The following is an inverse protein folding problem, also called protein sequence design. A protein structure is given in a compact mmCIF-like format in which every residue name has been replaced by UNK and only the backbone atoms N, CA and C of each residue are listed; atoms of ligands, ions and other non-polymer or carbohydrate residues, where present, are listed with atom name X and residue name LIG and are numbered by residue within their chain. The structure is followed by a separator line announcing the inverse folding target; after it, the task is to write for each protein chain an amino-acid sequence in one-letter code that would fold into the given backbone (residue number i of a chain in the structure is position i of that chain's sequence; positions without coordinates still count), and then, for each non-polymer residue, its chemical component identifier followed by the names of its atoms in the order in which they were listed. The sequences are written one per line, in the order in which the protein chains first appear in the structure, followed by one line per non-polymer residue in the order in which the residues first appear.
data_IF_128348479608
#
_entry.id   IF_128348479608
#
_cell.length_a   1.000
_cell.length_b   1.000
_cell.length_c   1.000
_cell.angle_alpha   90.00
_cell.angle_beta   90.00
_cell.angle_gamma   90.00
#
_symmetry.space_group_name_H-M   'P 1'
#
loop_
_entity.id
_entity.type
_entity.pdbx_description
1 polymer ?
#
# COMPACT_ATOMS: atom_id res chain seq x y z
N UNK A 1 10.81 8.70 4.66
CA UNK A 1 9.82 7.22 4.11
C UNK A 1 10.73 6.08 4.21
N UNK A 2 10.19 5.09 4.22
CA UNK A 2 10.49 4.00 3.76
C UNK A 2 11.08 3.54 2.46
N UNK A 3 11.84 2.86 2.42
CA UNK A 3 12.29 2.29 0.39
C UNK A 3 11.03 2.01 0.09
N UNK A 4 10.77 0.33 0.54
CA UNK A 4 9.74 0.32 0.06
C UNK A 4 8.53 -0.13 1.27
N UNK A 5 6.86 -0.68 0.90
CA UNK A 5 5.97 -0.83 1.55
C UNK A 5 5.28 -2.37 0.91
N UNK A 6 5.19 -3.36 2.06
CA UNK A 6 4.19 -4.40 1.64
C UNK A 6 3.62 -4.54 2.41
N UNK A 7 2.44 -5.85 1.96
CA UNK A 7 1.54 -5.99 2.93
C UNK A 7 0.45 -7.16 2.55
N UNK A 8 0.37 -8.07 3.83
CA UNK A 8 -0.11 -9.25 3.38
C UNK A 8 -1.45 -9.51 3.55
N UNK A 9 -2.19 -9.37 4.75
CA UNK A 9 -3.56 -9.39 5.07
C UNK A 9 -4.58 -8.49 5.05
N UNK A 10 -3.76 -7.41 5.11
CA UNK A 10 -4.19 -6.09 5.08
C UNK A 10 -5.21 -5.73 3.74
N UNK A 11 -5.03 -6.81 2.64
CA UNK A 11 -5.08 -6.78 1.30
C UNK A 11 -6.16 -7.71 0.68
N UNK A 12 -6.55 -8.67 1.90
CA UNK A 12 -7.40 -10.11 1.86
C UNK A 12 -8.64 -9.67 2.19
N UNK A 13 -9.94 -10.48 1.03
CA UNK A 13 -11.10 -10.50 1.52
C UNK A 13 -11.43 -12.28 2.41
N UNK A 14 -10.50 -12.78 2.44
CA UNK A 14 -10.92 -13.88 2.99
C UNK A 14 -9.08 -14.58 2.99
N UNK A 15 -8.44 -15.55 4.29
CA UNK A 15 -7.22 -15.93 4.24
C UNK A 15 -6.40 -16.39 3.08
N UNK A 16 -5.73 -15.72 2.51
CA UNK A 16 -4.93 -16.04 1.30
C UNK A 16 -4.98 -15.67 -0.03
N UNK A 17 -6.63 -14.77 -0.04
CA UNK A 17 -7.26 -14.55 -0.94
C UNK A 17 -7.18 -13.25 -0.90
N UNK A 18 -6.71 -12.68 -2.06
CA UNK A 18 -6.59 -11.23 -2.30
C UNK A 18 -8.01 -10.08 -2.93
N UNK A 19 -8.09 -9.11 -2.70
CA UNK A 19 -9.37 -8.60 -2.91
C UNK A 19 -8.87 -7.51 -3.85
N UNK A 20 -9.39 -7.58 -5.24
CA UNK A 20 -8.43 -6.58 -5.61
C UNK A 20 -8.32 -5.20 -5.73
N UNK A 21 -9.67 -5.05 -4.86
CA UNK A 21 -10.09 -3.44 -4.49
C UNK A 21 -9.82 -2.47 -3.26
N UNK A 22 -9.51 -3.73 -2.50
CA UNK A 22 -8.42 -3.34 -1.27
C UNK A 22 -7.03 -2.89 -1.68
N UNK A 23 -6.71 -3.86 -2.98
CA UNK A 23 -4.99 -3.51 -3.54
C UNK A 23 -5.00 -2.40 -4.37
N UNK A 24 -6.13 -1.95 -4.80
CA UNK A 24 -6.22 -0.76 -5.35
C UNK A 24 -6.24 0.58 -4.75
N UNK A 25 -6.71 0.38 -3.58
CA UNK A 25 -6.93 1.47 -2.06
C UNK A 25 -5.32 1.52 -1.71
N UNK A 26 -4.80 0.21 -1.34
CA UNK A 26 -3.54 0.27 -0.97
C UNK A 26 -2.58 1.17 -1.64
N UNK A 27 -2.43 0.31 -3.30
CA UNK A 27 -1.36 0.84 -4.15
C UNK A 27 -1.64 2.79 -4.29
N UNK A 28 -2.73 3.10 -4.38
CA UNK A 28 -3.06 4.50 -4.32
C UNK A 28 -2.54 5.14 -2.83
N UNK A 29 -3.29 4.95 -1.84
CA UNK A 29 -2.38 5.78 -0.39
C UNK A 29 -0.94 5.02 -0.45
N UNK A 30 -0.34 4.20 -0.81
CA UNK A 30 1.25 4.61 -0.71
C UNK A 30 2.01 5.55 -1.40
N UNK A 31 1.27 5.47 -3.09
CA UNK A 31 1.75 6.44 -3.81
C UNK A 31 1.62 7.95 -3.32
N UNK A 32 0.34 8.30 -2.77
CA UNK A 32 -0.16 9.88 -2.07
C UNK A 32 0.73 9.95 -1.03
N UNK A 33 1.53 9.07 -0.32
CA UNK A 33 2.00 9.29 0.69
C UNK A 33 3.57 9.73 0.43
N UNK A 34 3.28 9.62 -1.10
CA UNK A 34 5.14 10.18 -1.62
C UNK A 34 5.49 11.78 -1.55
N UNK A 35 4.48 12.61 -1.57
CA UNK A 35 4.72 13.52 -1.35
C UNK A 35 5.38 14.58 -0.49
N UNK A 36 6.39 14.43 0.22
CA UNK A 36 7.48 15.08 1.02
C UNK A 36 8.67 15.17 0.49
N UNK A 37 8.93 16.29 0.13
CA UNK A 37 10.45 16.92 -0.31
C UNK A 37 11.50 16.67 0.67
N UNK A 38 12.59 15.51 0.63
CA UNK A 38 13.37 14.74 2.00
C UNK A 38 14.72 16.00 1.41
N UNK A 39 14.82 17.32 1.88
CA UNK A 39 16.03 18.00 2.17
C UNK A 39 17.04 17.43 2.48
N UNK A 40 17.67 16.36 1.38
CA UNK A 40 19.06 16.06 2.07
C UNK A 40 19.94 16.87 1.24
#
# INVERSE_FOLDING_TARGET
RPWAVDVASGVERAPGIKDPDRVAAFVAAARGAGTEEDPR
#
